data_IF_630074662842
#
_entry.id   IF_630074662842
#
_cell.length_a   1.000
_cell.length_b   1.000
_cell.length_c   1.000
_cell.angle_alpha   90.00
_cell.angle_beta   90.00
_cell.angle_gamma   90.00
#
_symmetry.space_group_name_H-M   'P 1'
#
loop_
_entity.id
_entity.type
_entity.pdbx_description
1 polymer ?
#
# COMPACT_ATOMS: atom_id res chain seq x y z
N UNK A 1 6.03 -6.42 -22.44
CA UNK A 1 7.43 -6.15 -21.74
C UNK A 1 8.27 -7.03 -22.47
N UNK A 2 8.12 -8.36 -22.84
CA UNK A 2 9.26 -9.18 -23.49
C UNK A 2 10.25 -8.08 -24.83
N UNK A 3 9.14 -7.78 -25.90
CA UNK A 3 9.72 -7.05 -27.16
C UNK A 3 10.56 -5.83 -27.08
N UNK A 4 9.91 -5.40 -25.85
CA UNK A 4 10.66 -4.25 -25.14
C UNK A 4 11.97 -4.45 -24.42
N UNK A 5 12.45 -5.21 -23.77
CA UNK A 5 13.25 -5.88 -22.84
C UNK A 5 14.27 -6.62 -24.41
N UNK A 6 13.72 -7.22 -25.07
CA UNK A 6 14.58 -7.74 -26.13
C UNK A 6 15.50 -6.12 -26.90
N UNK A 7 15.11 -5.55 -26.97
CA UNK A 7 15.33 -4.56 -28.43
C UNK A 7 15.87 -2.97 -27.08
N UNK A 8 15.59 -2.93 -26.16
CA UNK A 8 16.31 -1.95 -24.65
C UNK A 8 17.03 -2.34 -23.92
N UNK A 9 17.54 -3.66 -23.57
CA UNK A 9 17.53 -4.01 -22.25
C UNK A 9 19.17 -3.40 -21.92
N UNK A 10 19.72 -3.18 -23.06
CA UNK A 10 21.47 -2.63 -22.91
C UNK A 10 21.34 -1.06 -22.42
N UNK A 11 20.31 -0.67 -23.17
CA UNK A 11 20.19 0.72 -23.05
C UNK A 11 19.44 1.55 -21.50
N UNK A 12 18.96 0.67 -20.75
CA UNK A 12 18.19 1.24 -19.51
C UNK A 12 18.19 0.21 -18.86
N UNK A 13 17.81 1.06 -17.27
CA UNK A 13 18.34 0.47 -15.94
C UNK A 13 17.39 0.23 -15.31
N UNK A 14 15.66 0.36 -15.14
CA UNK A 14 14.92 0.07 -14.61
C UNK A 14 13.50 -0.32 -15.77
N UNK A 15 13.08 -1.45 -15.26
CA UNK A 15 11.90 -1.64 -16.37
C UNK A 15 10.15 -0.69 -15.55
N UNK A 16 10.01 0.25 -16.33
CA UNK A 16 8.52 0.62 -15.88
C UNK A 16 7.29 -0.10 -16.05
N UNK A 17 6.48 -0.03 -14.14
CA UNK A 17 5.55 -0.74 -14.16
C UNK A 17 4.49 0.27 -13.96
N UNK A 18 2.95 0.66 -14.10
CA UNK A 18 1.93 0.64 -13.71
C UNK A 18 1.14 -0.63 -13.63
N UNK A 19 0.66 -0.19 -12.20
CA UNK A 19 -0.72 -1.22 -11.74
C UNK A 19 -1.72 -0.65 -10.83
N UNK A 20 -2.90 -0.83 -10.97
CA UNK A 20 -3.46 -0.51 -10.11
C UNK A 20 -4.94 -1.26 -10.06
N UNK A 21 -4.90 -2.01 -8.52
CA UNK A 21 -5.55 -2.26 -8.08
C UNK A 21 -7.12 -1.96 -8.09
N UNK A 22 -8.24 -2.68 -8.22
CA UNK A 22 -9.73 -2.10 -8.27
C UNK A 22 -10.59 -3.28 -7.01
N UNK A 23 -11.01 -3.16 -6.31
CA UNK A 23 -12.08 -3.74 -5.82
C UNK A 23 -13.52 -3.09 -6.03
N UNK A 24 -14.49 -4.41 -5.40
CA UNK A 24 -15.62 -4.08 -5.57
C UNK A 24 -16.32 -2.91 -4.35
N UNK A 25 -17.38 -1.95 -4.67
CA UNK A 25 -17.63 -1.39 -3.25
C UNK A 25 -18.10 -2.48 -1.94
N UNK A 26 -17.81 -2.43 -1.11
CA UNK A 26 -17.79 -2.97 0.00
C UNK A 26 -16.79 -4.53 0.46
N UNK A 27 -16.37 -4.81 -0.64
CA UNK A 27 -15.24 -6.12 -0.65
C UNK A 27 -13.92 -5.35 0.14
N UNK A 28 -14.07 -5.55 0.88
CA UNK A 28 -12.55 -5.04 1.97
C UNK A 28 -11.53 -5.77 2.15
N UNK A 29 -11.60 -7.16 1.34
CA UNK A 29 -10.71 -8.51 1.60
C UNK A 29 -10.38 -8.22 0.26
N UNK A 30 -11.33 -7.94 -0.65
CA UNK A 30 -10.92 -7.67 -2.55
C UNK A 30 -9.85 -6.73 -2.52
N UNK A 31 -10.10 -5.53 -1.64
CA UNK A 31 -9.45 -4.34 -1.69
C UNK A 31 -8.11 -4.41 -1.06
N UNK A 32 -7.83 -5.09 0.56
CA UNK A 32 -6.88 -4.92 1.32
C UNK A 32 -5.73 -6.34 0.74
N UNK A 33 -6.20 -7.55 -0.15
CA UNK A 33 -5.66 -8.59 -0.58
C UNK A 33 -5.51 -8.09 -1.82
N UNK A 34 -4.99 -6.91 -2.42
CA UNK A 34 -4.86 -6.04 -3.33
C UNK A 34 -3.27 -6.42 -3.85
N UNK A 35 -2.60 -6.24 -3.00
CA UNK A 35 -1.37 -6.43 -2.62
C UNK A 35 -0.38 -7.80 -2.89
N UNK A 36 -1.15 -9.01 -3.34
CA UNK A 36 -1.19 -10.09 -3.64
C UNK A 36 -0.66 -10.22 -5.44
N UNK A 37 -1.55 -9.29 -6.08
CA UNK A 37 -1.41 -8.94 -7.09
C UNK A 37 -0.05 -8.25 -7.98
N UNK A 38 0.12 -7.33 -6.79
CA UNK A 38 1.39 -6.63 -6.65
C UNK A 38 2.85 -7.49 -6.58
N UNK A 39 2.78 -8.42 -5.97
CA UNK A 39 3.94 -9.45 -5.69
C UNK A 39 3.88 -10.40 -7.12
N UNK A 40 2.39 -10.73 -7.54
CA UNK A 40 2.58 -11.77 -8.68
C UNK A 40 3.33 -10.68 -9.98
N UNK A 41 2.73 -9.96 -10.07
CA UNK A 41 3.24 -8.61 -10.91
C UNK A 41 4.76 -8.63 -11.02
N UNK A 42 5.20 -8.23 -10.42
CA UNK A 42 6.28 -7.74 -9.57
C UNK A 42 7.09 -9.13 -9.69
N UNK A 43 7.07 -10.21 -9.05
CA UNK A 43 7.79 -11.87 -9.74
C UNK A 43 7.51 -12.33 -11.17
N UNK A 44 6.36 -11.90 -11.62
CA UNK A 44 6.52 -11.97 -13.13
C UNK A 44 7.43 -11.58 -13.78
N UNK A 45 7.31 -10.19 -14.05
CA UNK A 45 8.35 -9.25 -14.67
C UNK A 45 9.40 -9.22 -13.81
N UNK A 46 10.53 -9.60 -13.08
CA UNK A 46 11.44 -9.97 -12.40
C UNK A 46 11.98 -11.16 -13.11
N UNK A 47 11.00 -11.74 -13.24
CA UNK A 47 11.42 -13.41 -14.08
C UNK A 47 11.28 -12.91 -15.51
N UNK A 48 11.01 -12.07 -16.28
CA UNK A 48 10.78 -12.30 -17.62
C UNK A 48 12.33 -11.00 -17.65
N UNK A 49 12.90 -9.66 -16.85
CA UNK A 49 13.82 -9.51 -17.05
C UNK A 49 14.99 -10.12 -16.77
N UNK A 50 15.30 -11.38 -15.86
CA UNK A 50 16.29 -12.39 -15.41
C UNK A 50 16.34 -13.75 -16.93
N UNK A 51 15.61 -13.37 -17.91
CA UNK A 51 15.26 -14.52 -19.03
C UNK A 51 15.85 -13.80 -19.66
N UNK A 52 15.62 -12.78 -19.93
CA UNK A 52 16.23 -11.63 -21.23
C UNK A 52 17.28 -11.65 -20.79
N UNK A 53 18.38 -11.01 -19.41
CA UNK A 53 19.62 -10.99 -19.06
C UNK A 53 20.24 -12.14 -19.59
N UNK A 54 20.02 -13.43 -18.85
CA UNK A 54 20.19 -14.95 -19.39
C UNK A 54 20.31 -14.89 -21.26
N UNK A 55 19.70 -14.82 -21.68
CA UNK A 55 19.29 -14.70 -23.54
C UNK A 55 20.55 -13.93 -23.84
N UNK A 56 20.37 -12.61 -23.43
CA UNK A 56 22.07 -11.97 -23.74
C UNK A 56 23.45 -12.28 -22.69
N UNK A 57 23.29 -12.90 -22.08
CA UNK A 57 24.44 -13.69 -21.33
C UNK A 57 24.94 -11.79 -20.29
N UNK A 58 24.08 -11.36 -20.36
CA UNK A 58 24.67 -10.08 -19.31
C UNK A 58 24.27 -10.15 -18.09
N UNK A 59 25.12 -9.52 -17.68
CA UNK A 59 25.46 -9.38 -16.18
C UNK A 59 24.52 -8.21 -15.31
N UNK A 60 23.91 -7.33 -15.95
CA UNK A 60 23.09 -6.58 -15.52
C UNK A 60 21.74 -6.69 -15.43
N UNK A 61 21.09 -6.46 -14.00
CA UNK A 61 20.20 -7.25 -13.04
C UNK A 61 19.16 -5.86 -13.69
N UNK A 62 18.27 -6.31 -14.22
CA UNK A 62 17.05 -5.17 -14.73
C UNK A 62 16.77 -4.92 -13.20
N UNK A 63 16.26 -3.35 -12.78
CA UNK A 63 14.97 -2.72 -11.67
C UNK A 63 14.08 -2.65 -11.92
N UNK A 64 12.76 -3.05 -10.75
CA UNK A 64 11.98 -2.09 -11.48
C UNK A 64 11.38 -0.80 -10.79
N UNK A 65 10.69 -0.03 -11.54
CA UNK A 65 10.37 1.15 -11.24
C UNK A 65 8.46 1.17 -11.74
N UNK A 66 8.11 1.34 -10.39
CA UNK A 66 6.44 1.94 -10.21
C UNK A 66 6.08 3.43 -10.59
N UNK A 67 6.21 3.55 -11.46
CA UNK A 67 6.02 5.30 -11.99
C UNK A 67 4.97 5.71 -11.19
N UNK A 68 4.33 4.46 -11.44
CA UNK A 68 2.04 5.41 -11.10
C UNK A 68 1.85 3.40 -10.30
N UNK A 69 0.98 4.01 -9.17
CA UNK A 69 0.18 2.53 -8.68
C UNK A 69 -0.65 3.55 -7.95
N UNK A 70 -1.77 2.05 -7.45
CA UNK A 70 -2.44 2.73 -6.55
C UNK A 70 -3.88 1.35 -6.24
N UNK A 71 -4.89 2.02 -5.83
CA UNK A 71 -5.40 0.97 -5.31
C UNK A 71 -7.10 2.00 -4.82
N UNK A 72 -8.27 1.61 -5.48
CA UNK A 72 -9.33 2.07 -5.79
C UNK A 72 -10.76 1.12 -5.62
N UNK A 73 -11.55 1.70 -5.09
CA UNK A 73 -13.18 1.39 -4.88
C UNK A 73 -13.66 1.56 -6.50
N UNK A 74 -14.23 0.27 -7.09
CA UNK A 74 -14.64 0.46 -8.40
C UNK A 74 -15.88 -0.14 -8.61
N UNK A 75 -17.32 0.70 -8.79
CA UNK A 75 -18.71 -0.17 -8.66
C UNK A 75 -18.25 -0.69 -10.58
N UNK A 76 -18.90 -2.21 -10.48
CA UNK A 76 -19.10 -2.75 -11.66
C UNK A 76 -19.74 -1.92 -12.73
N UNK A 77 -19.07 -1.81 -13.65
CA UNK A 77 -20.04 -0.39 -14.80
C UNK A 77 -21.45 -1.59 -15.37
N UNK A 78 -21.70 -2.59 -15.35
CA UNK A 78 -22.61 -3.36 -15.62
C UNK A 78 -23.98 -2.88 -14.44
N UNK A 79 -23.75 -2.60 -12.78
CA UNK A 79 -24.29 -2.58 -12.00
C UNK A 79 -24.71 -1.02 -12.03
N UNK A 80 -23.45 -0.37 -12.32
CA UNK A 80 -23.12 0.86 -12.53
C UNK A 80 -23.41 1.74 -13.17
N UNK A 81 -24.17 1.95 -14.71
CA UNK A 81 -24.09 2.65 -15.56
C UNK A 81 -23.73 3.75 -15.65
N UNK A 82 -22.71 4.69 -15.90
CA UNK A 82 -22.44 5.85 -15.70
C UNK A 82 -21.12 5.82 -14.05
N UNK A 83 -20.52 5.04 -13.77
CA UNK A 83 -19.37 4.95 -13.02
C UNK A 83 -18.26 4.21 -13.54
N UNK A 84 -18.42 4.17 -14.91
CA UNK A 84 -17.23 3.62 -16.16
C UNK A 84 -15.92 4.25 -15.68
N UNK A 85 -14.82 3.73 -15.92
CA UNK A 85 -13.35 3.79 -15.61
C UNK A 85 -12.83 5.16 -15.73
N UNK A 86 -13.63 6.26 -16.20
CA UNK A 86 -13.44 7.33 -16.19
C UNK A 86 -13.44 8.44 -14.85
N UNK A 87 -14.11 7.99 -13.66
CA UNK A 87 -14.24 9.07 -12.44
C UNK A 87 -12.94 9.56 -12.55
N UNK A 88 -11.42 9.23 -12.51
CA UNK A 88 -10.24 9.75 -11.69
C UNK A 88 -10.08 11.09 -13.23
N UNK A 89 -10.42 11.00 -14.21
CA UNK A 89 -9.84 12.19 -15.35
C UNK A 89 -11.63 12.48 -15.52
N UNK A 90 -12.72 12.27 -15.24
CA UNK A 90 -14.03 12.87 -15.83
C UNK A 90 -14.47 14.02 -14.72
N UNK A 91 -13.88 13.83 -13.60
CA UNK A 91 -13.79 14.60 -12.74
C UNK A 91 -14.50 16.09 -12.82
N UNK A 92 -13.71 16.44 -13.88
CA UNK A 92 -13.27 17.79 -14.24
C UNK A 92 -13.56 18.44 -15.66
N UNK A 93 -13.57 17.26 -16.84
CA UNK A 93 -13.99 17.54 -17.76
C UNK A 93 -15.46 16.78 -18.25
N UNK A 94 -16.66 17.66 -18.84
CA UNK A 94 -17.03 16.45 -19.70
C UNK A 94 -17.38 16.56 -21.38
N UNK A 95 -16.92 15.86 -21.81
CA UNK A 95 -16.95 16.05 -23.37
C UNK A 95 -18.23 16.26 -23.56
N UNK A 96 -18.12 17.67 -24.61
CA UNK A 96 -19.56 18.35 -25.31
C UNK A 96 -18.77 18.20 -26.60
N UNK A 97 -19.69 17.25 -27.80
CA UNK A 97 -18.70 17.15 -28.93
C UNK A 97 -19.02 18.65 -29.72
N UNK A 98 -20.05 19.43 -29.11
CA UNK A 98 -19.75 21.12 -29.77
C UNK A 98 -18.84 22.00 -29.75
N UNK A 99 -18.56 21.46 -28.45
CA UNK A 99 -17.23 22.33 -27.43
C UNK A 99 -15.94 21.28 -26.81
N UNK A 100 -15.55 21.00 -27.39
CA UNK A 100 -14.68 19.72 -27.29
C UNK A 100 -14.52 19.00 -25.58
N UNK A 101 -14.16 20.28 -24.74
CA UNK A 101 -14.09 20.04 -23.20
C UNK A 101 -15.13 21.40 -22.69
N UNK A 102 -15.88 20.88 -21.80
CA UNK A 102 -16.17 21.82 -20.77
C UNK A 102 -16.04 21.71 -19.46
N UNK A 103 -15.42 22.64 -18.86
CA UNK A 103 -15.27 22.24 -16.91
C UNK A 103 -16.20 22.18 -16.43
N UNK A 104 -16.32 21.70 -15.89
CA UNK A 104 -17.68 21.07 -14.59
C UNK A 104 -17.46 22.71 -13.81
N UNK A 105 -18.90 22.85 -13.71
CA UNK A 105 -18.83 23.71 -12.50
C UNK A 105 -18.31 23.38 -10.92
N UNK A 106 -17.94 24.08 -9.96
CA UNK A 106 -16.92 23.42 -9.32
C UNK A 106 -18.10 22.94 -8.32
N UNK A 107 -19.41 23.99 -8.43
CA UNK A 107 -20.74 23.80 -7.59
C UNK A 107 -21.30 22.96 -7.89
N UNK A 108 -21.64 21.87 -9.04
CA UNK A 108 -22.33 20.61 -9.97
C UNK A 108 -21.10 19.53 -9.23
N UNK A 109 -19.91 19.29 -9.03
CA UNK A 109 -19.76 18.34 -8.15
C UNK A 109 -20.26 17.43 -7.42
N UNK A 110 -20.47 16.24 -7.41
CA UNK A 110 -21.13 15.86 -6.46
C UNK A 110 -20.30 15.62 -5.38
N UNK A 111 -20.90 15.92 -4.39
CA UNK A 111 -20.20 15.92 -3.12
C UNK A 111 -19.53 15.36 -2.84
N UNK A 112 -18.16 15.43 -3.17
CA UNK A 112 -17.19 14.32 -2.75
C UNK A 112 -17.43 14.27 -1.05
N UNK A 113 -18.20 13.26 -0.63
CA UNK A 113 -18.16 13.29 0.79
C UNK A 113 -16.67 12.55 1.57
N UNK A 114 -15.91 12.09 0.25
CA UNK A 114 -14.69 11.24 0.77
C UNK A 114 -13.47 11.89 -0.29
N UNK A 115 -13.00 13.01 -0.23
CA UNK A 115 -11.84 13.24 -0.82
C UNK A 115 -10.56 12.67 -1.12
N UNK A 116 -10.63 11.21 -0.94
CA UNK A 116 -9.37 10.40 -0.88
C UNK A 116 -8.83 10.61 0.21
N UNK A 117 -7.76 9.44 1.00
CA UNK A 117 -7.13 9.82 1.80
C UNK A 117 -7.76 9.14 3.35
N UNK A 118 -9.16 8.69 3.19
CA UNK A 118 -9.45 8.04 4.11
C UNK A 118 -8.84 6.87 4.94
N UNK A 119 -9.71 5.87 5.89
CA UNK A 119 -8.64 5.33 6.86
C UNK A 119 -8.59 3.91 5.67
N UNK A 120 -9.30 4.10 5.22
CA UNK A 120 -9.82 2.09 4.40
C UNK A 120 -8.49 2.52 2.99
N UNK A 121 -8.85 4.01 2.08
CA UNK A 121 -7.78 4.39 1.43
C UNK A 121 -6.05 4.02 1.62
N UNK A 122 -5.78 4.32 3.26
CA UNK A 122 -4.66 4.45 3.54
C UNK A 122 -4.15 2.83 3.88
N UNK A 123 -4.98 1.96 4.20
CA UNK A 123 -5.07 0.31 4.29
C UNK A 123 -4.28 0.04 3.25
N UNK A 124 -5.14 -0.13 1.97
CA UNK A 124 -4.80 -0.27 0.80
C UNK A 124 -3.80 0.06 0.17
N UNK A 125 -3.02 1.18 0.78
CA UNK A 125 -1.80 1.64 0.11
C UNK A 125 -0.81 0.89 0.98
N UNK A 126 -0.87 0.99 1.98
CA UNK A 126 0.36 0.06 2.43
C UNK A 126 0.36 -1.04 2.32
N UNK A 127 -0.66 -1.64 2.22
CA UNK A 127 -0.72 -3.20 1.58
C UNK A 127 0.13 -3.01 0.22
N UNK A 128 0.08 -2.01 -0.40
CA UNK A 128 0.80 -1.98 -1.65
C UNK A 128 2.06 -1.57 -1.15
N UNK A 129 2.60 -1.00 -0.73
CA UNK A 129 3.88 -0.59 -0.30
C UNK A 129 4.56 -1.38 0.55
N UNK A 130 4.05 -2.27 1.34
CA UNK A 130 4.55 -3.45 2.02
C UNK A 130 4.92 -4.34 0.72
N UNK A 131 4.38 -4.82 -0.13
CA UNK A 131 4.56 -5.23 -1.01
C UNK A 131 6.10 -5.01 -1.71
N UNK A 132 6.03 -3.87 -2.15
CA UNK A 132 7.58 -3.32 -2.62
C UNK A 132 8.50 -3.42 -1.15
N UNK A 133 8.18 -3.40 -0.56
CA UNK A 133 9.52 -3.29 0.43
C UNK A 133 9.76 -4.83 0.46
N UNK A 134 9.22 -5.61 0.33
CA UNK A 134 9.05 -7.34 0.41
C UNK A 134 10.40 -7.76 -0.77
N UNK A 135 10.00 -6.82 -1.88
CA UNK A 135 10.62 -7.39 -2.95
C UNK A 135 12.10 -5.85 -3.35
N UNK A 136 12.34 -5.13 -2.17
CA UNK A 136 13.22 -4.22 -1.95
C UNK A 136 14.84 -4.65 -2.98
N UNK A 137 14.99 -6.02 -3.26
CA UNK A 137 15.93 -6.33 -3.80
C UNK A 137 15.96 -5.83 -5.46
N UNK A 138 14.18 -6.00 -6.06
CA UNK A 138 14.05 -5.67 -7.17
C UNK A 138 13.13 -4.50 -7.67
N UNK A 139 12.28 -4.12 -6.76
CA UNK A 139 11.91 -2.75 -6.94
C UNK A 139 12.52 -1.57 -6.00
N UNK A 140 13.08 -0.51 -6.64
CA UNK A 140 14.00 0.66 -6.52
C UNK A 140 13.22 1.90 -6.62
N UNK A 141 11.96 2.29 -7.20
CA UNK A 141 11.29 3.21 -7.17
C UNK A 141 9.91 2.78 -7.38
N UNK A 142 9.06 4.20 -6.53
CA UNK A 142 7.71 3.75 -6.66
C UNK A 142 7.02 5.11 -6.17
N UNK A 143 6.42 5.45 -7.50
CA UNK A 143 5.71 6.75 -7.06
C UNK A 143 4.50 6.73 -7.15
N UNK A 144 3.56 7.18 -6.20
CA UNK A 144 2.51 7.23 -5.84
C UNK A 144 1.46 8.08 -6.44
N UNK A 145 0.70 7.70 -7.35
CA UNK A 145 -0.32 8.58 -8.36
C UNK A 145 -1.11 9.13 -7.62
N UNK A 146 -1.05 10.40 -8.03
CA UNK A 146 -2.03 11.63 -7.58
C UNK A 146 -0.55 12.33 -6.38
N UNK A 147 0.02 11.70 -6.68
CA UNK A 147 1.34 12.67 -6.04
C UNK A 147 0.80 13.39 -4.49
N UNK A 148 0.97 15.07 -4.50
CA UNK A 148 0.09 15.07 -3.29
C UNK A 148 -1.28 15.53 -2.57
N UNK A 149 -2.08 15.08 -3.78
CA UNK A 149 -3.60 14.94 -4.05
C UNK A 149 -3.76 13.86 -3.05
N UNK A 150 -2.93 12.54 -3.01
CA UNK A 150 -3.13 11.38 -2.49
C UNK A 150 -2.76 11.69 -0.72
N UNK A 151 -1.77 12.52 -0.70
CA UNK A 151 -1.43 12.85 0.69
C UNK A 151 -1.73 13.50 1.47
N UNK A 152 -2.04 14.74 1.01
CA UNK A 152 -2.87 16.14 1.57
C UNK A 152 -3.90 16.56 0.74
N UNK A 153 -5.41 16.99 1.35
CA UNK A 153 -6.47 17.17 0.75
C UNK A 153 -6.26 18.77 0.78
N UNK A 154 -7.20 19.44 0.33
CA UNK A 154 -7.44 21.12 0.00
C UNK A 154 -8.85 21.70 -0.24
N UNK A 155 -8.81 22.52 0.24
CA UNK A 155 -9.98 23.23 -0.17
C UNK A 155 -9.04 24.70 -1.13
N UNK A 156 -9.89 25.83 -1.08
CA UNK A 156 -9.83 26.62 -1.81
C UNK A 156 -8.18 27.73 -1.11
N UNK A 157 -8.81 27.71 0.17
CA UNK A 157 -7.57 28.48 0.96
C UNK A 157 -6.93 27.94 2.10
N UNK A 158 -7.04 26.53 1.91
CA UNK A 158 -6.59 25.57 3.65
C UNK A 158 -6.19 24.12 2.42
N UNK A 159 -4.70 23.16 3.30
CA UNK A 159 -4.26 22.33 2.75
C UNK A 159 -4.30 21.42 3.98
N UNK A 160 -4.52 19.98 4.44
CA UNK A 160 -4.28 19.12 5.54
C UNK A 160 -3.43 18.28 4.81
N UNK A 161 -3.39 17.17 5.91
CA UNK A 161 -2.44 15.88 5.36
C UNK A 161 -3.57 14.73 5.83
N UNK A 162 -3.74 13.88 4.80
CA UNK A 162 -4.69 12.45 4.95
C UNK A 162 -3.69 11.59 5.88
N UNK A 163 -4.69 10.36 6.01
CA UNK A 163 -4.13 9.23 6.91
C UNK A 163 -2.91 8.99 5.83
N UNK A 164 -2.78 8.57 4.76
CA UNK A 164 -1.77 8.39 3.32
C UNK A 164 -0.67 9.10 4.24
N UNK A 165 -0.68 9.99 3.98
CA UNK A 165 0.44 11.14 4.47
C UNK A 165 1.17 10.38 5.95
N UNK A 166 0.23 10.22 6.45
CA UNK A 166 1.37 9.62 8.25
C UNK A 166 1.58 8.14 8.01
N UNK A 167 0.82 7.27 7.02
CA UNK A 167 1.65 6.14 6.83
C UNK A 167 2.84 6.29 6.08
N UNK A 168 2.43 6.60 5.00
CA UNK A 168 3.65 6.98 3.84
C UNK A 168 5.04 7.65 4.76
N UNK A 169 4.90 8.67 5.87
CA UNK A 169 5.77 9.18 5.86
C UNK A 169 6.67 8.00 7.12
N UNK A 170 5.73 7.44 7.81
CA UNK A 170 6.64 5.94 9.00
C UNK A 170 7.15 5.21 7.91
N UNK A 171 6.60 4.84 6.93
CA UNK A 171 6.80 3.79 6.13
C UNK A 171 8.71 4.43 5.07
N UNK A 172 9.01 5.75 5.24
CA UNK A 172 9.65 6.38 4.30
C UNK A 172 10.92 6.52 5.70
N UNK A 173 10.46 6.81 6.89
CA UNK A 173 11.24 7.23 8.32
C UNK A 173 12.37 5.82 8.87
N UNK A 174 11.14 4.84 8.71
CA UNK A 174 11.33 3.68 9.47
C UNK A 174 11.52 2.60 8.52
N UNK A 175 11.98 2.55 6.99
CA UNK A 175 11.80 1.22 6.63
C UNK A 175 13.25 1.20 5.79
N UNK A 176 14.22 2.11 6.66
CA UNK A 176 15.66 2.34 6.71
C UNK A 176 16.18 0.85 6.36
N UNK A 177 17.41 0.85 5.52
CA UNK A 177 18.67 -0.40 5.49
C UNK A 177 18.32 -1.52 4.59
N UNK A 178 18.02 -2.60 5.46
CA UNK A 178 17.61 -3.73 4.55
C UNK A 178 16.09 -4.37 4.91
N UNK A 179 15.33 -4.80 3.47
CA UNK A 179 14.34 -5.39 3.74
C UNK A 179 14.62 -6.93 4.58
N UNK A 180 13.63 -7.34 5.36
CA UNK A 180 14.04 -8.70 5.67
C UNK A 180 12.65 -9.44 5.71
N UNK A 181 12.70 -10.91 5.18
CA UNK A 181 11.47 -12.10 5.08
C UNK A 181 11.21 -11.79 6.65
N UNK A 182 10.14 -11.54 6.55
CA UNK A 182 8.95 -12.01 7.85
C UNK A 182 8.42 -13.34 7.43
N UNK A 183 8.16 -13.73 8.38
CA UNK A 183 7.27 -15.17 8.79
C UNK A 183 5.81 -14.87 9.59
N UNK A 184 5.21 -15.40 8.84
CA UNK A 184 3.78 -14.86 9.62
C UNK A 184 3.02 -16.38 9.60
N UNK A 185 2.43 -16.52 10.78
CA UNK A 185 1.76 -17.69 11.37
C UNK A 185 0.27 -16.77 11.85
N UNK A 186 -1.22 -16.85 11.44
CA UNK A 186 -2.16 -16.52 11.20
C UNK A 186 -3.50 -17.19 10.55
N UNK A 187 -4.27 -17.19 11.31
CA UNK A 187 -5.85 -17.41 10.38
C UNK A 187 -6.04 -16.62 8.86
N UNK A 188 -6.32 -17.33 8.17
CA UNK A 188 -6.33 -16.94 6.58
C UNK A 188 -7.66 -17.33 5.82
N UNK A 189 -8.56 -16.04 4.78
CA UNK A 189 -9.53 -16.46 4.42
C UNK A 189 -9.19 -16.46 2.80
N UNK A 190 -10.08 -16.94 2.20
CA UNK A 190 -10.02 -16.81 0.60
C UNK A 190 -10.69 -16.04 -0.25
N UNK A 191 -9.99 -14.94 -1.21
CA UNK A 191 -10.75 -14.44 -1.80
C UNK A 191 -10.95 -14.87 -3.22
N UNK A 192 -12.20 -15.08 -3.36
CA UNK A 192 -12.95 -15.17 -4.90
C UNK A 192 -12.89 -14.14 -5.70
N UNK A 193 -12.27 -14.83 -7.00
CA UNK A 193 -11.89 -14.02 -8.45
C UNK A 193 -13.27 -13.61 -8.84
N UNK A 194 -13.11 -11.82 -9.16
CA UNK A 194 -13.82 -10.47 -9.65
C UNK A 194 -13.61 -10.01 -11.14
N UNK A 195 -14.49 -9.38 -11.76
CA UNK A 195 -14.28 -8.78 -12.90
C UNK A 195 -14.96 -7.38 -12.29
N UNK A 196 -13.91 -6.35 -12.61
CA UNK A 196 -14.77 -5.22 -12.65
C UNK A 196 -15.54 -5.02 -13.90
N UNK A 197 -14.19 -5.01 -14.64
CA UNK A 197 -14.81 -4.72 -16.50
C UNK A 197 -13.77 -5.55 -17.05
N UNK A 198 -13.74 -5.84 -18.54
CA UNK A 198 -13.22 -6.99 -19.36
C UNK A 198 -11.72 -6.10 -19.33
N UNK A 199 -11.31 -5.45 -18.70
CA UNK A 199 -9.54 -5.70 -18.95
C UNK A 199 -9.20 -5.68 -17.08
N UNK A 200 -9.64 -5.59 -16.66
CA UNK A 200 -9.72 -5.38 -15.04
C UNK A 200 -10.27 -6.91 -14.38
N UNK A 201 -9.65 -7.40 -14.64
CA UNK A 201 -9.93 -9.23 -13.92
C UNK A 201 -9.29 -9.97 -13.12
N UNK A 202 -9.67 -10.00 -12.18
CA UNK A 202 -8.86 -10.37 -10.52
C UNK A 202 -9.09 -12.16 -10.71
N UNK A 203 -7.93 -12.92 -10.75
CA UNK A 203 -8.03 -14.45 -9.84
C UNK A 203 -8.15 -14.74 -8.50
N UNK A 204 -9.20 -15.53 -8.46
CA UNK A 204 -8.88 -15.68 -6.77
C UNK A 204 -7.40 -15.86 -6.05
N UNK A 205 -7.74 -15.81 -4.93
CA UNK A 205 -6.45 -15.73 -3.60
C UNK A 205 -6.82 -17.29 -2.70
N UNK A 206 -6.80 -18.15 -2.57
CA UNK A 206 -6.62 -19.38 -1.19
C UNK A 206 -5.98 -18.55 -0.40
N UNK A 207 -6.14 -18.98 0.81
CA UNK A 207 -5.19 -18.68 2.60
C UNK A 207 -4.02 -17.13 2.34
N UNK A 208 -5.50 -16.37 1.44
CA UNK A 208 -4.53 -14.80 2.29
C UNK A 208 -4.71 -14.77 3.64
N UNK A 209 -3.25 -14.83 4.40
CA UNK A 209 -3.29 -14.03 5.68
C UNK A 209 -4.23 -12.71 5.82
N UNK A 210 -5.02 -12.40 7.35
CA UNK A 210 -5.46 -11.46 7.58
C UNK A 210 -4.60 -10.54 8.28
N UNK A 211 -3.01 -11.03 8.59
CA UNK A 211 -2.13 -10.35 9.15
C UNK A 211 -1.25 -10.48 8.06
N UNK A 212 -0.63 -8.69 7.53
CA UNK A 212 0.25 -8.83 6.24
C UNK A 212 1.44 -8.09 7.23
N UNK A 213 2.76 -8.62 6.87
CA UNK A 213 3.86 -7.88 7.40
C UNK A 213 5.13 -7.55 6.40
N UNK A 214 5.76 -6.59 6.88
CA UNK A 214 7.27 -6.38 6.21
C UNK A 214 7.85 -5.65 7.54
N UNK A 215 9.09 -6.04 7.06
CA UNK A 215 10.05 -5.62 8.15
C UNK A 215 11.77 -4.83 7.33
N UNK A 216 12.20 -3.96 7.84
CA UNK A 216 13.31 -3.18 7.66
C UNK A 216 14.83 -3.66 8.86
N UNK A 217 15.68 -3.69 8.44
CA UNK A 217 16.85 -3.80 9.46
C UNK A 217 18.09 -2.65 9.20
N UNK A 218 17.69 -1.28 9.66
CA UNK A 218 18.96 -0.53 9.79
C UNK A 218 20.06 -1.03 10.97
N UNK A 219 21.07 -1.77 10.19
CA UNK A 219 22.20 -2.07 11.06
C UNK A 219 23.38 -1.00 11.32
N UNK A 220 23.29 -0.11 10.66
CA UNK A 220 24.28 0.92 10.92
C UNK A 220 23.81 1.66 12.00
N UNK A 221 22.39 1.49 12.05
CA UNK A 221 21.93 3.04 13.20
C UNK A 221 21.50 2.03 14.26
N UNK A 222 21.22 0.47 14.02
CA UNK A 222 20.97 -0.24 15.48
C UNK A 222 19.48 -0.47 15.23
N UNK A 223 18.63 -0.33 14.00
CA UNK A 223 17.30 -0.18 14.43
C UNK A 223 16.72 -1.47 13.24
N UNK A 224 15.54 -2.23 14.06
CA UNK A 224 14.94 -3.07 13.44
C UNK A 224 13.26 -2.60 13.55
N UNK A 225 12.56 -2.26 12.15
CA UNK A 225 11.35 -1.82 12.21
C UNK A 225 10.49 -3.03 11.74
N UNK A 226 8.98 -3.61 12.14
CA UNK A 226 8.55 -4.01 11.46
C UNK A 226 7.22 -3.33 11.07
N UNK A 227 6.45 -3.32 10.24
CA UNK A 227 4.79 -3.17 9.81
C UNK A 227 3.94 -3.99 9.43
N UNK A 228 3.14 -3.64 10.68
CA UNK A 228 1.69 -5.04 10.59
C UNK A 228 0.99 -4.85 10.29
N UNK A 229 -0.07 -4.88 8.98
CA UNK A 229 -1.66 -4.51 8.63
C UNK A 229 -2.73 -5.99 9.37
N UNK A 230 -3.38 -5.56 10.13
CA UNK A 230 -4.82 -6.54 10.17
C UNK A 230 -5.86 -6.16 9.45
N UNK A 231 -5.48 -7.31 8.33
CA UNK A 231 -6.81 -7.16 7.27
C UNK A 231 -8.43 -7.48 8.05
N UNK A 232 -8.02 -8.32 8.90
CA UNK A 232 -9.35 -8.79 9.48
C UNK A 232 -10.20 -7.68 9.79
N UNK A 233 -12.09 -7.49 9.46
CA UNK A 233 -12.86 -6.05 9.59
C UNK A 233 -13.30 -6.83 11.30
N UNK A 234 -13.42 -7.97 11.48
CA UNK A 234 -14.41 -8.04 12.96
C UNK A 234 -13.32 -8.35 14.19
N UNK A 235 -12.25 -8.91 14.02
CA UNK A 235 -11.48 -9.52 14.61
C UNK A 235 -10.25 -8.72 15.29
N UNK A 236 -9.52 -8.54 16.74
CA UNK A 236 -8.35 -8.02 17.04
C UNK A 236 -7.64 -9.18 17.08
N UNK A 237 -6.70 -9.34 17.23
CA UNK A 237 -5.11 -10.21 16.95
C UNK A 237 -4.40 -9.92 18.44
N UNK A 238 -4.00 -11.36 19.08
CA UNK A 238 -3.16 -10.88 19.56
C UNK A 238 -1.77 -11.23 18.94
N UNK A 239 -1.07 -10.75 18.49
CA UNK A 239 0.27 -10.73 17.78
C UNK A 239 1.38 -10.91 18.82
N UNK A 240 2.20 -11.79 18.35
CA UNK A 240 3.39 -12.28 19.15
C UNK A 240 4.53 -11.65 18.19
N UNK A 241 5.56 -11.33 18.41
CA UNK A 241 6.46 -10.99 17.25
C UNK A 241 8.37 -11.66 17.60
N UNK A 242 8.92 -12.76 18.07
CA UNK A 242 9.73 -13.23 17.99
C UNK A 242 10.88 -12.48 17.49
N UNK A 243 11.93 -11.77 18.15
CA UNK A 243 12.79 -11.25 17.76
C UNK A 243 14.35 -11.65 18.41
N UNK A 244 14.21 -12.42 18.74
CA UNK A 244 15.40 -13.53 19.67
C UNK A 244 16.88 -13.73 18.80
N UNK A 245 16.39 -13.49 17.37
CA UNK A 245 17.84 -13.35 16.46
C UNK A 245 18.37 -12.33 16.11
N UNK A 246 17.89 -10.75 16.90
CA UNK A 246 18.25 -9.89 17.48
C UNK A 246 18.79 -9.38 18.64
N UNK A 247 20.34 -9.76 19.17
CA UNK A 247 20.42 -9.70 20.28
C UNK A 247 21.07 -8.32 20.59
N UNK A 248 20.85 -7.96 22.06
CA UNK A 248 21.07 -6.49 22.41
C UNK A 248 19.82 -5.93 21.96
N UNK A 249 18.59 -5.78 21.17
CA UNK A 249 17.40 -5.20 20.28
C UNK A 249 16.79 -5.24 22.15
N UNK A 250 15.89 -4.19 21.97
CA UNK A 250 14.90 -3.72 23.01
C UNK A 250 13.41 -2.93 22.22
N UNK A 251 12.86 -3.27 22.70
CA UNK A 251 11.60 -2.52 22.30
C UNK A 251 11.47 -1.25 22.29
N UNK A 252 11.28 -0.20 21.67
CA UNK A 252 11.18 1.15 21.80
C UNK A 252 9.40 1.80 21.62
N UNK A 253 8.87 1.15 20.59
CA UNK A 253 7.42 1.89 20.75
C UNK A 253 6.57 1.41 20.11
N UNK A 254 5.41 1.28 20.02
CA UNK A 254 4.26 0.78 18.90
C UNK A 254 3.66 2.32 18.41
N UNK A 255 3.74 2.11 17.18
CA UNK A 255 2.69 3.10 16.55
C UNK A 255 1.26 2.62 16.38
N UNK A 256 0.40 3.05 16.17
CA UNK A 256 -0.65 2.40 15.71
C UNK A 256 -1.72 3.39 14.79
N UNK A 257 -2.28 3.05 13.97
CA UNK A 257 -3.35 4.13 13.16
C UNK A 257 -4.88 2.80 13.46
N UNK A 258 -5.72 3.61 14.08
CA UNK A 258 -6.72 2.77 13.75
C UNK A 258 -8.01 3.93 14.28
N UNK A 259 -9.37 3.73 13.50
CA UNK A 259 -10.35 3.86 13.93
C UNK A 259 -11.77 3.13 13.11
N UNK A 260 -13.05 3.36 14.03
CA UNK A 260 -14.06 2.33 13.86
C UNK A 260 -14.51 3.15 12.45
N UNK A 261 -14.29 4.09 11.83
CA UNK A 261 -15.12 4.83 10.83
C UNK A 261 -14.11 5.05 9.97
N UNK A 262 -14.01 3.79 8.83
CA UNK A 262 -13.46 3.39 7.67
C UNK A 262 -13.11 4.64 6.78
N UNK A 263 -14.41 5.37 6.68
CA UNK A 263 -14.26 6.69 5.41
C UNK A 263 -13.61 7.69 6.38
N UNK A 264 -13.48 7.43 7.64
CA UNK A 264 -12.93 8.70 8.47
C UNK A 264 -11.67 9.33 7.53
N UNK A 265 -11.81 10.73 7.75
CA UNK A 265 -11.01 11.59 6.61
C UNK A 265 -10.66 12.55 7.71
N UNK A 266 -9.39 12.90 7.76
CA UNK A 266 -8.77 14.18 8.14
C UNK A 266 -9.44 15.75 7.33
N UNK A 267 -9.45 16.68 8.08
CA UNK A 267 -10.42 18.06 7.55
C UNK A 267 -9.58 19.21 7.85
N UNK A 268 -9.79 20.34 7.40
CA UNK A 268 -8.85 21.44 7.98
C UNK A 268 -9.49 21.97 9.07
N UNK A 269 -10.91 21.35 10.09
CA UNK A 269 -11.73 21.96 11.66
C UNK A 269 -11.05 20.52 12.06
N UNK A 270 -10.82 19.36 11.36
CA UNK A 270 -10.17 18.51 12.41
C UNK A 270 -9.33 17.80 11.91
N UNK A 271 -7.79 18.37 11.20
CA UNK A 271 -6.62 17.98 10.87
C UNK A 271 -6.34 16.50 11.58
N UNK A 272 -6.36 16.33 13.22
CA UNK A 272 -5.38 14.89 13.51
C UNK A 272 -6.66 14.10 13.91
N UNK A 273 -7.65 13.91 13.00
CA UNK A 273 -8.69 12.85 12.89
C UNK A 273 -8.71 11.31 12.94
N UNK A 274 -7.29 11.56 12.25
CA UNK A 274 -6.67 10.26 11.83
C UNK A 274 -5.00 10.07 11.96
N UNK A 275 -4.69 9.64 12.91
CA UNK A 275 -3.25 9.89 12.81
C UNK A 275 -2.68 8.77 13.86
N UNK A 276 -1.26 8.65 13.47
CA UNK A 276 -0.40 7.97 14.52
C UNK A 276 -0.31 7.95 16.02
N UNK A 277 -0.97 6.67 16.80
CA UNK A 277 -1.01 6.99 18.22
C UNK A 277 0.09 6.00 18.63
N UNK A 278 0.69 6.33 19.68
CA UNK A 278 2.02 5.68 20.74
C UNK A 278 0.96 4.77 21.30
N UNK A 279 0.98 3.22 21.15
CA UNK A 279 0.68 2.30 22.16
C UNK A 279 0.99 2.02 23.27
N UNK A 280 0.49 1.93 24.65
CA UNK A 280 1.09 1.55 25.80
C UNK A 280 0.92 0.09 26.39
N UNK A 281 -0.11 -0.52 25.87
CA UNK A 281 0.18 -1.88 26.28
C UNK A 281 0.35 -2.64 26.13
N UNK A 282 1.87 -2.78 26.16
CA UNK A 282 3.02 -3.89 25.37
C UNK A 282 3.68 -4.39 26.10
N UNK A 283 3.37 -6.31 26.12
CA UNK A 283 4.63 -6.73 26.76
C UNK A 283 6.08 -7.19 26.09
N UNK A 284 7.24 -6.49 26.20
CA UNK A 284 8.73 -7.23 25.46
C UNK A 284 9.29 -7.76 26.86
N UNK A 285 9.26 -9.16 26.88
CA UNK A 285 10.55 -9.99 27.48
C UNK A 285 11.31 -11.11 26.78
N UNK A 286 12.27 -11.44 27.19
CA UNK A 286 13.17 -12.17 26.52
C UNK A 286 13.18 -12.81 24.94
N UNK A 287 13.30 -11.31 24.38
CA UNK A 287 13.31 -11.10 22.73
C UNK A 287 12.24 -11.47 22.22
N UNK A 288 11.09 -11.19 22.99
CA UNK A 288 9.66 -11.68 22.54
C UNK A 288 8.90 -10.32 22.89
N UNK A 289 7.87 -9.70 21.62
CA UNK A 289 6.81 -9.02 21.80
C UNK A 289 5.49 -9.28 22.23
N UNK A 290 4.70 -9.09 22.92
CA UNK A 290 2.98 -9.17 22.51
C UNK A 290 2.12 -8.29 22.76
N UNK A 291 1.78 -7.75 22.26
CA UNK A 291 0.59 -7.02 21.86
C UNK A 291 -0.62 -7.02 20.95
N UNK A 292 -1.55 -6.27 20.97
CA UNK A 292 -3.10 -6.74 19.87
C UNK A 292 -2.98 -5.72 18.61
N UNK A 293 -3.49 -6.17 17.74
CA UNK A 293 -3.99 -5.57 16.32
C UNK A 293 -5.29 -5.20 16.43
N UNK A 294 -5.95 -3.67 16.70
CA UNK A 294 -7.03 -3.92 16.61
C UNK A 294 -7.45 -4.27 14.65
N UNK A 295 -9.32 -4.25 14.96
CA UNK A 295 -9.37 -4.37 13.34
C UNK A 295 -9.04 -3.57 12.39
N UNK A 296 -8.73 -3.95 11.43
CA UNK A 296 -8.42 -3.02 10.38
C UNK A 296 -7.45 -2.04 10.71
N UNK A 297 -6.28 -2.68 11.20
CA UNK A 297 -5.17 -1.47 11.69
C UNK A 297 -3.74 -1.23 11.16
N UNK A 298 -3.16 -0.17 10.63
CA UNK A 298 -1.91 -0.45 10.40
C UNK A 298 -1.08 0.12 11.75
N UNK A 299 -0.10 -0.57 11.57
CA UNK A 299 0.94 -0.64 12.62
C UNK A 299 2.68 -0.67 12.51
N UNK A 300 3.09 0.17 13.48
CA UNK A 300 4.91 0.08 13.18
C UNK A 300 5.03 -0.20 14.89
N UNK A 301 6.27 -1.39 14.91
CA UNK A 301 7.01 -1.39 15.47
C UNK A 301 8.32 -1.34 15.57
N UNK A 302 8.79 -0.35 16.51
CA UNK A 302 10.27 0.02 16.47
C UNK A 302 11.31 -0.68 17.34
N UNK A 303 12.00 -1.38 17.47
CA UNK A 303 13.42 -2.07 17.58
C UNK A 303 14.56 -1.16 18.08
N UNK A 304 15.34 -0.63 18.74
CA UNK A 304 16.61 -0.35 18.59
C UNK A 304 17.81 -1.16 19.33
N UNK A 305 19.08 -1.39 18.58
CA UNK A 305 19.94 -2.12 19.46
C UNK A 305 20.54 -0.92 20.86
N UNK A 306 20.98 -1.68 22.04
CA UNK A 306 20.91 -1.03 23.26
C UNK A 306 22.60 -0.52 22.96
N UNK A 307 23.00 0.38 23.23
CA UNK A 307 24.11 1.03 23.58
C UNK A 307 25.18 0.26 24.57
N UNK A 308 26.08 0.04 24.19
CA UNK A 308 26.81 -0.78 24.91
C UNK A 308 27.70 -0.11 26.30
#
# INVERSE_FOLDING_TARGET
EETVLEQCYDSVDYLSMHHYHSAPPGDIKALLGGSLYYEEFIDTEAALCDVIAAKRRSPKKMMLSFDEYGAMIRPNAELHPGYGVYNMTRAHYRFDPDRKYVLHDPDQMPDRKHPGGDMLQMLAMVSIQMAFLRHADRVKIACMTGGLGALCSSDHDHVWRSASYYALSQLMEYAKGTSMQTSVECETYDMPGYAIDDTSQYRGKENVPYVDSASAWDRENGRLNLFVLNRNEESEYSLTVDVRGFEGYRFVKQFEMYTDDLEASSSFDNPSLVLPKEKEDILFADGRLTTSLKPLSWNVLCFEKEEE
#
